data_IF_393918345191
#
_entry.id   IF_393918345191
#
_cell.length_a   1.000
_cell.length_b   1.000
_cell.length_c   1.000
_cell.angle_alpha   90.00
_cell.angle_beta   90.00
_cell.angle_gamma   90.00
#
_symmetry.space_group_name_H-M   'P 1'
#
loop_
_entity.id
_entity.type
_entity.pdbx_description
1 polymer ?
#
# COMPACT_ATOMS: atom_id res chain seq x y z
N UNK A 1 10.50 -16.00 3.96
CA UNK A 1 11.51 -15.13 4.89
C UNK A 1 10.24 -14.60 5.73
N UNK A 2 10.02 -15.01 6.89
CA UNK A 2 9.04 -13.82 7.84
C UNK A 2 9.56 -12.51 7.88
N UNK A 3 9.25 -11.54 7.43
CA UNK A 3 9.26 -10.50 7.53
C UNK A 3 8.53 -9.59 8.35
N UNK A 4 9.35 -9.49 8.99
CA UNK A 4 8.29 -8.25 10.44
C UNK A 4 8.75 -6.82 10.14
N UNK A 5 8.27 -6.04 10.88
CA UNK A 5 8.56 -4.94 10.76
C UNK A 5 8.72 -4.48 12.74
N UNK A 6 10.22 -3.61 12.91
CA UNK A 6 10.51 -3.07 14.21
C UNK A 6 9.34 -2.42 14.57
N UNK A 7 9.07 -2.20 15.86
CA UNK A 7 8.08 -1.42 16.93
C UNK A 7 7.78 -0.27 16.20
N UNK A 8 8.96 0.51 15.90
CA UNK A 8 9.12 2.05 16.02
C UNK A 8 8.41 2.37 14.32
N UNK A 9 8.57 1.41 13.49
CA UNK A 9 8.43 1.01 11.84
C UNK A 9 6.85 1.51 11.81
N UNK A 10 6.71 0.27 12.21
CA UNK A 10 5.43 -0.12 12.35
C UNK A 10 4.09 1.12 13.00
N UNK A 11 4.68 1.61 13.64
CA UNK A 11 3.81 2.84 14.53
C UNK A 11 4.18 3.67 13.55
N UNK A 12 5.12 4.46 13.28
CA UNK A 12 5.48 5.31 11.73
C UNK A 12 4.41 5.03 11.09
N UNK A 13 4.71 3.75 10.17
CA UNK A 13 3.37 3.72 9.16
C UNK A 13 1.97 3.89 9.57
N UNK A 14 1.60 3.22 10.55
CA UNK A 14 0.08 2.80 11.18
C UNK A 14 -0.32 4.79 11.41
N UNK A 15 0.85 5.57 11.78
CA UNK A 15 0.33 6.78 11.51
C UNK A 15 0.26 7.85 10.72
N UNK A 16 0.92 7.20 9.15
CA UNK A 16 0.77 7.64 8.20
C UNK A 16 -0.76 7.18 7.52
N UNK A 17 -1.02 5.64 7.75
CA UNK A 17 -2.13 4.96 6.87
C UNK A 17 -3.05 5.63 7.75
N UNK A 18 -3.25 6.02 9.15
CA UNK A 18 -4.27 7.00 9.99
C UNK A 18 -4.56 8.34 9.43
N UNK A 19 -3.63 9.19 8.98
CA UNK A 19 -3.35 10.18 8.28
C UNK A 19 -4.34 10.17 7.32
N UNK A 20 -4.07 9.52 6.11
CA UNK A 20 -4.18 9.30 4.81
C UNK A 20 -5.98 8.77 4.58
N UNK A 21 -6.43 7.98 5.64
CA UNK A 21 -7.63 7.32 6.14
C UNK A 21 -8.14 8.60 6.20
N UNK A 22 -7.85 9.03 7.28
CA UNK A 22 -8.72 10.59 7.40
C UNK A 22 -8.99 11.52 6.27
N UNK A 23 -7.55 11.88 5.76
CA UNK A 23 -7.73 12.80 4.90
C UNK A 23 -8.99 12.64 3.63
N UNK A 24 -8.63 11.22 3.24
CA UNK A 24 -9.87 10.39 2.56
C UNK A 24 -10.96 10.00 2.93
N UNK A 25 -11.59 10.35 3.52
CA UNK A 25 -13.43 9.56 3.78
C UNK A 25 -13.91 9.08 2.57
N UNK A 26 -13.80 9.71 1.46
CA UNK A 26 -14.54 9.11 0.21
C UNK A 26 -14.24 7.66 -0.19
N UNK A 27 -12.89 8.03 0.28
CA UNK A 27 -12.33 6.02 -0.42
C UNK A 27 -12.71 5.21 0.74
N UNK A 28 -13.12 5.20 1.87
CA UNK A 28 -13.50 4.97 2.90
C UNK A 28 -15.01 4.59 3.26
N UNK A 29 -15.95 4.51 2.57
CA UNK A 29 -17.74 4.48 2.77
C UNK A 29 -17.76 3.09 3.65
N UNK A 30 -17.83 3.48 5.00
CA UNK A 30 -18.58 2.44 5.90
C UNK A 30 -17.34 1.70 6.43
N UNK A 31 -15.95 1.93 6.45
CA UNK A 31 -14.78 1.59 6.96
C UNK A 31 -14.67 2.25 8.16
N UNK A 32 -13.82 1.84 9.08
CA UNK A 32 -13.69 2.64 10.13
C UNK A 32 -11.85 2.11 11.18
N UNK A 33 -10.92 3.23 10.92
CA UNK A 33 -9.84 3.23 11.33
C UNK A 33 -9.44 2.02 12.42
N UNK A 34 -10.19 1.98 13.26
CA UNK A 34 -9.76 1.54 14.44
C UNK A 34 -10.10 -0.58 13.98
N UNK A 35 -11.12 -0.35 13.58
CA UNK A 35 -10.90 -2.25 12.61
C UNK A 35 -10.17 -2.15 12.02
N UNK A 36 -9.58 -1.37 11.30
CA UNK A 36 -8.38 -1.32 10.00
C UNK A 36 -7.38 -1.93 10.48
N UNK A 37 -7.00 -1.01 11.70
CA UNK A 37 -5.59 -1.19 12.55
C UNK A 37 -5.43 -2.46 13.26
N UNK A 38 -6.57 -2.58 13.55
CA UNK A 38 -6.54 -4.29 14.22
C UNK A 38 -6.37 -5.42 13.42
N UNK A 39 -6.70 -5.66 12.21
CA UNK A 39 -6.48 -6.56 11.23
C UNK A 39 -4.86 -5.85 10.81
N UNK A 40 -4.71 -4.74 10.56
CA UNK A 40 -3.30 -4.84 10.02
C UNK A 40 -2.19 -5.05 11.37
N UNK A 41 -2.14 -4.78 12.60
CA UNK A 41 -1.60 -5.10 13.62
C UNK A 41 -1.82 -6.75 13.71
N UNK A 42 -2.64 -8.00 13.13
CA UNK A 42 -2.92 -8.97 13.52
C UNK A 42 -1.89 -9.56 11.83
N UNK A 43 -1.98 -8.71 11.10
CA UNK A 43 -0.97 -9.39 9.80
C UNK A 43 0.33 -8.20 9.64
N UNK A 44 1.12 -9.28 9.98
CA UNK A 44 2.53 -8.83 9.80
C UNK A 44 2.99 -8.72 8.55
N UNK A 45 3.11 -9.46 7.39
CA UNK A 45 3.04 -9.91 5.99
C UNK A 45 2.39 -8.72 5.24
N UNK A 46 0.89 -8.49 5.90
CA UNK A 46 0.22 -7.32 4.74
C UNK A 46 1.25 -5.85 5.30
N UNK A 47 1.19 -5.81 6.79
CA UNK A 47 2.44 -4.70 7.56
C UNK A 47 4.00 -4.10 6.50
N UNK A 48 3.92 -5.87 6.51
CA UNK A 48 5.60 -5.23 5.63
C UNK A 48 5.14 -5.18 4.31
N UNK A 49 4.65 -5.35 3.62
CA UNK A 49 4.48 -5.22 2.37
C UNK A 49 3.75 -3.48 1.97
N UNK A 50 2.85 -2.99 2.97
CA UNK A 50 2.38 -1.60 2.95
C UNK A 50 3.94 -0.55 3.16
N UNK A 51 4.92 -1.37 4.21
CA UNK A 51 6.17 -0.55 4.98
C UNK A 51 6.78 -0.81 2.95
N UNK A 52 7.02 -1.56 2.27
CA UNK A 52 7.80 -1.98 1.23
C UNK A 52 7.23 -0.61 -0.10
N UNK A 53 5.45 -0.41 0.17
CA UNK A 53 5.07 -0.06 -1.16
C UNK A 53 5.68 2.05 -0.60
N UNK A 54 4.89 2.53 0.61
CA UNK A 54 5.61 3.33 1.55
C UNK A 54 6.68 3.78 1.21
N UNK A 55 7.87 2.86 1.49
CA UNK A 55 9.55 2.79 0.99
C UNK A 55 9.86 3.06 -0.43
N UNK A 56 9.29 2.56 -1.57
CA UNK A 56 9.09 3.15 -2.75
C UNK A 56 8.72 4.45 -3.38
N UNK A 57 8.16 5.17 -2.27
CA UNK A 57 7.85 6.73 -2.63
C UNK A 57 6.09 6.50 -3.29
N UNK A 58 5.53 5.27 -3.14
CA UNK A 58 4.08 4.97 -3.17
C UNK A 58 3.41 5.66 -2.34
N UNK A 59 2.18 5.79 -2.72
CA UNK A 59 1.06 6.13 -1.26
C UNK A 59 -0.32 5.16 -0.92
N UNK A 60 0.47 4.10 -0.59
CA UNK A 60 -0.51 3.04 -0.21
C UNK A 60 -1.44 3.61 0.86
N UNK A 61 -2.97 3.34 0.30
CA UNK A 61 -4.36 3.65 1.20
C UNK A 61 -4.82 2.10 1.16
N UNK A 62 -5.64 2.27 2.47
CA UNK A 62 -6.79 0.69 2.94
C UNK A 62 -8.18 1.28 2.34
N UNK A 63 -8.66 0.28 1.36
CA UNK A 63 -9.80 0.76 0.02
C UNK A 63 -11.01 -0.08 1.38
N UNK A 64 -10.30 -1.22 1.69
CA UNK A 64 -11.18 -2.02 1.79
C UNK A 64 -11.21 -3.27 2.69
N UNK A 65 -12.44 -4.17 3.25
CA UNK A 65 -11.95 -5.60 3.63
C UNK A 65 -12.78 -6.63 2.67
N UNK A 66 -11.65 -8.09 1.90
CA UNK A 66 -12.67 -8.72 1.15
C UNK A 66 -13.52 -9.62 2.23
N UNK A 67 -14.92 -9.40 2.36
CA UNK A 67 -15.98 -10.16 3.21
C UNK A 67 -16.18 -11.54 3.11
N UNK A 68 -15.12 -11.94 1.92
CA UNK A 68 -15.27 -13.49 2.01
C UNK A 68 -13.39 -14.21 3.04
N UNK A 69 -12.70 -13.50 2.66
CA UNK A 69 -11.72 -13.84 3.34
C UNK A 69 -11.02 -13.11 4.99
N UNK A 70 -12.22 -12.15 5.01
CA UNK A 70 -11.25 -11.53 5.59
C UNK A 70 -10.10 -10.69 5.65
N UNK A 71 -9.84 -10.73 4.38
CA UNK A 71 -8.52 -9.98 3.98
C UNK A 71 -8.39 -8.65 3.59
N UNK A 72 -7.19 -7.58 4.09
CA UNK A 72 -7.20 -5.96 3.39
C UNK A 72 -6.72 -6.13 2.14
N UNK A 73 -7.46 -4.65 1.78
CA UNK A 73 -8.01 -4.57 0.61
C UNK A 73 -6.65 -3.20 0.58
N UNK A 74 -5.80 -2.98 -0.43
CA UNK A 74 -5.29 -1.87 -0.68
C UNK A 74 -4.58 -1.57 -1.46
N UNK A 75 -4.35 -0.59 -2.05
CA UNK A 75 -4.18 0.02 -3.42
C UNK A 75 -2.71 1.03 -2.93
N UNK A 76 -1.90 1.52 -4.33
CA UNK A 76 -1.42 2.62 -4.23
C UNK A 76 -2.49 3.79 -4.96
N UNK A 77 -2.02 4.86 -4.38
CA UNK A 77 -3.00 5.76 -4.73
C UNK A 77 -2.03 6.97 -5.32
N UNK A 78 -0.55 6.40 -5.89
CA UNK A 78 -0.07 7.42 -6.49
C UNK A 78 -0.69 8.18 -7.60
N UNK A 79 0.00 9.19 -7.84
CA UNK A 79 -1.41 9.99 -8.80
C UNK A 79 -0.54 10.02 -10.19
N UNK A 80 0.91 9.56 -9.97
CA UNK A 80 1.99 9.05 -11.25
C UNK A 80 2.71 8.06 -10.51
N UNK A 81 3.03 6.73 -12.11
CA UNK A 81 4.07 5.90 -11.73
C UNK A 81 5.10 6.60 -10.93
N UNK A 82 6.25 6.10 -9.87
CA UNK A 82 7.28 6.70 -9.96
C UNK A 82 7.92 6.45 -10.75
N UNK A 83 8.61 7.55 -10.84
CA UNK A 83 9.89 7.80 -12.59
C UNK A 83 10.17 6.73 -12.81
N UNK A 84 10.72 5.36 -11.84
CA UNK A 84 11.36 4.39 -12.06
C UNK A 84 11.01 3.42 -12.80
N UNK A 85 9.64 3.07 -13.15
CA UNK A 85 8.60 2.72 -13.73
C UNK A 85 8.05 3.41 -14.87
N UNK A 86 8.22 4.22 -15.48
CA UNK A 86 8.08 4.20 -17.11
C UNK A 86 8.22 2.97 -17.51
N UNK A 87 7.80 2.63 -17.74
CA UNK A 87 7.75 1.06 -19.13
C UNK A 87 8.37 1.68 -20.26
N UNK A 88 9.52 1.44 -20.00
CA UNK A 88 10.46 1.36 -21.42
C UNK A 88 9.49 0.00 -21.85
N UNK A 89 8.59 0.58 -22.68
CA UNK A 89 7.84 -0.51 -24.11
C UNK A 89 9.05 -1.76 -24.54
N UNK A 90 9.11 -2.59 -23.98
CA UNK A 90 9.15 -4.10 -24.64
C UNK A 90 8.24 -4.22 -25.74
N UNK A 91 8.49 -3.38 -26.51
CA UNK A 91 7.65 -3.76 -28.06
C UNK A 91 9.24 -4.73 -28.62
N UNK A 92 9.40 -5.51 -29.09
CA UNK A 92 10.71 -6.79 -29.85
C UNK A 92 10.91 -5.49 -30.88
N UNK A 93 10.65 -4.56 -31.74
CA UNK A 93 10.67 -3.12 -32.36
C UNK A 93 11.79 -2.59 -31.81
N UNK A 94 12.05 -1.94 -30.68
CA UNK A 94 13.39 -1.10 -30.25
C UNK A 94 14.49 -2.00 -30.72
N UNK A 95 14.92 -2.60 -31.41
CA UNK A 95 16.20 -3.14 -31.48
C UNK A 95 15.98 -2.53 -32.93
N UNK A 96 15.91 -1.67 -33.46
CA UNK A 96 16.29 -1.08 -34.90
C UNK A 96 17.77 -0.36 -35.15
N UNK A 97 18.53 -1.00 -35.64
CA UNK A 97 19.75 -0.33 -35.83
C UNK A 97 20.30 0.82 -36.26
N UNK A 98 21.51 0.94 -35.31
CA UNK A 98 22.50 1.58 -36.27
C UNK A 98 23.73 1.46 -35.50
#
# INVERSE_FOLDING_TARGET
>A
MSQRLNAAVSQQLLQTLEARFAAHPERHAGLRWPMMRERLEGDPGGLWALQQMEASGGEPDLIGVDPASGTLLYVDCAAESPAARRSLCFDEQALGML
#
